data_IF_953917743273
#
_entry.id   IF_953917743273
#
_cell.length_a   1.000
_cell.length_b   1.000
_cell.length_c   1.000
_cell.angle_alpha   90.00
_cell.angle_beta   90.00
_cell.angle_gamma   90.00
#
_symmetry.space_group_name_H-M   'P 1'
#
loop_
_entity.id
_entity.type
_entity.pdbx_description
1 polymer ?
#
# COMPACT_ATOMS: atom_id res chain seq x y z
N UNK A 1 23.70 50.02 -2.71
CA UNK A 1 23.75 48.79 -3.14
C UNK A 1 22.90 47.74 -2.86
N UNK A 2 22.15 47.64 -4.19
CA UNK A 2 22.90 45.65 -4.70
C UNK A 2 21.86 44.91 -3.81
N UNK A 3 21.71 44.10 -4.65
CA UNK A 3 21.74 43.84 -5.93
C UNK A 3 20.30 43.01 -6.21
N UNK A 4 20.04 42.52 -8.05
CA UNK A 4 19.01 42.25 -8.22
C UNK A 4 19.94 40.13 -8.17
N UNK A 5 18.70 39.39 -8.36
CA UNK A 5 18.65 38.21 -8.63
C UNK A 5 17.24 37.95 -9.85
N UNK A 6 18.02 38.00 -10.93
CA UNK A 6 17.11 37.46 -12.32
C UNK A 6 17.34 35.99 -11.95
N UNK A 7 16.07 34.95 -12.49
CA UNK A 7 16.50 34.05 -13.15
C UNK A 7 15.01 34.04 -13.40
N UNK A 8 14.32 34.05 -14.47
CA UNK A 8 14.22 33.35 -16.18
C UNK A 8 13.88 32.21 -15.92
N UNK A 9 12.47 31.97 -16.38
CA UNK A 9 11.43 31.35 -17.39
C UNK A 9 9.95 31.37 -17.69
N UNK A 10 9.84 32.61 -17.34
CA UNK A 10 8.07 32.72 -18.05
C UNK A 10 8.49 32.59 -19.46
N UNK A 11 8.01 31.87 -20.04
CA UNK A 11 7.53 31.61 -21.15
C UNK A 11 6.90 31.88 -22.05
N UNK A 12 6.72 33.53 -22.50
CA UNK A 12 6.14 34.74 -23.29
C UNK A 12 5.41 33.54 -24.67
N UNK A 13 4.27 32.97 -24.19
CA UNK A 13 3.55 32.08 -25.73
C UNK A 13 3.04 33.44 -26.66
N UNK A 14 4.57 33.78 -27.22
CA UNK A 14 4.10 35.29 -28.42
C UNK A 14 3.35 34.13 -29.84
N UNK A 15 2.14 34.59 -29.51
CA UNK A 15 1.89 34.20 -30.82
C UNK A 15 1.14 36.04 -31.20
N UNK A 16 1.85 36.17 -32.88
CA UNK A 16 1.44 37.49 -33.11
C UNK A 16 0.29 37.57 -33.87
N UNK A 17 -0.66 38.19 -33.71
CA UNK A 17 -1.90 38.93 -34.01
C UNK A 17 -1.32 40.84 -34.06
N UNK A 18 -1.57 41.10 -35.16
CA UNK A 18 -1.06 42.56 -35.72
C UNK A 18 -2.75 43.16 -35.30
N UNK A 19 -2.44 44.56 -35.26
CA UNK A 19 -3.71 45.45 -34.83
C UNK A 19 -4.14 45.87 -33.49
N UNK A 20 -3.73 47.28 -33.38
CA UNK A 20 -4.59 48.50 -32.64
C UNK A 20 -3.53 47.71 -30.99
N UNK A 21 -2.80 48.72 -30.46
CA UNK A 21 -2.32 48.94 -28.69
C UNK A 21 -3.63 49.14 -28.51
N UNK A 22 -4.26 48.08 -27.48
CA UNK A 22 -4.77 48.52 -25.80
C UNK A 22 -3.45 48.05 -25.35
N UNK A 23 -2.86 48.99 -24.89
CA UNK A 23 -1.96 48.75 -23.70
C UNK A 23 -2.07 47.70 -22.59
N UNK A 24 -1.12 46.38 -22.97
CA UNK A 24 -1.48 45.54 -22.17
C UNK A 24 -2.17 45.48 -20.37
N UNK A 25 -2.76 45.86 -20.22
CA UNK A 25 -3.69 45.43 -18.64
C UNK A 25 -2.63 44.18 -18.42
N UNK A 26 -1.87 44.72 -17.46
CA UNK A 26 -1.21 43.46 -16.67
C UNK A 26 -2.35 42.56 -16.14
N UNK A 27 -3.01 41.68 -16.49
CA UNK A 27 -4.20 40.90 -16.24
C UNK A 27 -3.58 39.50 -15.84
N UNK A 28 -3.29 39.93 -14.19
CA UNK A 28 -3.23 39.46 -13.05
C UNK A 28 -4.30 37.96 -13.73
N UNK A 29 -4.30 37.35 -14.20
CA UNK A 29 -5.44 36.21 -14.14
C UNK A 29 -4.44 35.52 -12.43
N UNK A 30 -5.99 35.96 -12.07
CA UNK A 30 -6.49 35.41 -10.61
C UNK A 30 -6.35 34.21 -10.77
N UNK A 31 -5.20 33.33 -10.31
CA UNK A 31 -5.62 31.92 -10.19
C UNK A 31 -6.58 31.27 -9.04
N UNK A 32 -7.40 31.37 -9.83
CA UNK A 32 -8.71 30.78 -9.05
C UNK A 32 -8.22 29.39 -9.11
N UNK A 33 -8.32 28.57 -7.80
CA UNK A 33 -7.78 27.51 -7.16
C UNK A 33 -9.13 26.25 -8.21
N UNK A 34 -9.38 26.33 -9.22
CA UNK A 34 -10.62 25.46 -9.57
C UNK A 34 -10.75 23.70 -8.83
N UNK A 35 -9.85 23.45 -8.17
CA UNK A 35 -9.94 22.26 -7.08
C UNK A 35 -11.33 22.32 -6.12
N UNK A 36 -11.34 23.58 -5.75
CA UNK A 36 -12.47 24.02 -4.57
C UNK A 36 -13.46 24.31 -4.99
N UNK A 37 -13.92 24.26 -6.39
CA UNK A 37 -15.49 23.91 -7.28
C UNK A 37 -15.48 22.99 -7.04
N UNK A 38 -16.64 22.74 -7.66
CA UNK A 38 -17.73 21.33 -7.32
C UNK A 38 -17.44 20.30 -7.99
N UNK A 39 -16.66 19.29 -7.89
CA UNK A 39 -16.64 18.07 -8.62
C UNK A 39 -15.48 18.77 -9.89
N UNK A 40 -14.68 19.38 -9.43
CA UNK A 40 -13.67 19.39 -11.19
C UNK A 40 -13.20 18.27 -11.72
N UNK A 41 -13.09 17.08 -10.49
CA UNK A 41 -12.21 15.70 -11.30
C UNK A 41 -13.22 14.40 -10.97
N UNK A 42 -12.92 13.53 -11.86
CA UNK A 42 -13.86 12.14 -11.86
C UNK A 42 -13.37 12.03 -10.02
N UNK A 43 -14.03 10.09 -9.63
CA UNK A 43 -13.82 9.52 -8.96
C UNK A 43 -12.51 9.13 -8.54
N UNK A 44 -11.53 8.69 -7.88
CA UNK A 44 -10.54 8.19 -7.75
C UNK A 44 -9.00 8.95 -7.80
N UNK A 45 -9.14 10.44 -8.40
CA UNK A 45 -8.63 11.40 -8.65
C UNK A 45 -7.19 11.79 -7.32
N UNK A 46 -7.03 12.93 -7.98
CA UNK A 46 -6.38 13.71 -7.19
C UNK A 46 -6.03 15.28 -8.28
N UNK A 47 -6.65 16.09 -7.41
CA UNK A 47 -6.45 17.32 -8.07
C UNK A 47 -5.59 18.56 -8.38
N UNK A 48 -4.95 18.77 -9.12
CA UNK A 48 -3.80 19.80 -9.02
C UNK A 48 -4.26 20.60 -9.75
N UNK A 49 -3.87 22.24 -8.72
CA UNK A 49 -3.96 23.24 -8.99
C UNK A 49 -3.17 23.84 -10.72
N UNK A 50 -2.91 24.52 -11.06
CA UNK A 50 -2.13 25.21 -11.95
C UNK A 50 -1.93 26.49 -12.62
N UNK A 51 -1.14 27.32 -12.87
CA UNK A 51 -1.15 28.75 -12.80
C UNK A 51 -2.38 28.53 -14.60
N UNK A 52 -3.80 29.00 -14.20
CA UNK A 52 -4.63 29.27 -15.46
C UNK A 52 -5.09 27.77 -15.86
N UNK A 53 -5.29 26.69 -15.08
CA UNK A 53 -6.01 25.75 -15.66
C UNK A 53 -5.85 24.92 -14.33
N UNK A 54 -6.44 23.49 -13.83
CA UNK A 54 -6.30 22.30 -13.19
C UNK A 54 -5.63 21.28 -13.91
N UNK A 55 -4.98 20.01 -13.04
CA UNK A 55 -5.13 18.75 -13.91
C UNK A 55 -5.69 17.58 -12.82
N UNK A 56 -6.49 17.08 -12.97
CA UNK A 56 -6.60 15.72 -12.53
C UNK A 56 -6.01 14.49 -12.57
N UNK A 57 -5.14 13.62 -11.81
CA UNK A 57 -4.42 12.32 -11.73
C UNK A 57 -4.92 11.26 -10.94
N UNK A 58 -4.86 10.10 -11.94
CA UNK A 58 -5.15 9.18 -10.45
C UNK A 58 -4.56 8.93 -9.79
N UNK A 59 -5.54 8.76 -8.18
CA UNK A 59 -4.36 8.16 -7.48
C UNK A 59 -3.20 7.20 -7.12
N UNK A 60 -2.40 7.06 -6.41
CA UNK A 60 -2.38 5.37 -6.50
C UNK A 60 -2.27 4.08 -6.33
N UNK A 61 -1.95 3.64 -7.02
CA UNK A 61 -2.87 2.07 -7.64
C UNK A 61 -3.68 2.04 -8.41
N UNK A 62 -4.17 3.27 -9.19
CA UNK A 62 -4.99 3.50 -9.85
C UNK A 62 -4.83 3.63 -11.61
N UNK A 63 -5.36 3.24 -12.19
CA UNK A 63 -5.32 4.09 -13.67
C UNK A 63 -6.08 4.38 -14.68
N UNK A 64 -5.28 5.25 -15.31
CA UNK A 64 -6.10 5.93 -16.07
C UNK A 64 -7.32 5.57 -17.00
N UNK A 65 -8.78 5.93 -17.18
CA UNK A 65 -9.80 5.86 -18.37
C UNK A 65 -9.94 7.13 -19.15
N UNK A 66 -9.51 6.75 -20.25
CA UNK A 66 -9.74 8.20 -21.17
C UNK A 66 -10.84 7.93 -21.83
N UNK A 67 -11.55 9.18 -22.42
CA UNK A 67 -12.93 9.01 -23.19
C UNK A 67 -12.53 8.81 -23.88
N UNK A 68 -13.79 7.83 -25.17
CA UNK A 68 -13.39 8.08 -26.75
C UNK A 68 -13.62 9.42 -26.93
N UNK A 69 -13.91 9.87 -26.89
CA UNK A 69 -13.73 11.45 -27.38
C UNK A 69 -12.30 12.15 -27.50
N UNK A 70 -11.55 11.59 -27.05
CA UNK A 70 -9.86 12.42 -26.86
C UNK A 70 -9.18 12.36 -25.48
N UNK A 71 -8.14 12.79 -25.03
CA UNK A 71 -7.25 12.32 -23.67
C UNK A 71 -7.87 12.65 -22.47
N UNK A 72 -9.00 13.43 -22.57
CA UNK A 72 -9.51 13.85 -21.26
C UNK A 72 -9.83 12.06 -20.42
N UNK A 73 -9.73 12.69 -18.74
CA UNK A 73 -9.28 11.54 -17.98
C UNK A 73 -10.76 11.51 -17.74
N UNK A 74 -11.80 10.65 -18.28
CA UNK A 74 -13.28 10.24 -17.45
C UNK A 74 -13.23 9.57 -16.17
N UNK A 75 -12.18 8.84 -16.41
CA UNK A 75 -12.51 8.44 -14.37
C UNK A 75 -10.61 7.49 -14.08
N UNK A 76 -10.92 6.54 -12.74
CA UNK A 76 -9.35 5.58 -12.61
C UNK A 76 -10.21 4.66 -12.23
N UNK A 77 -10.04 3.27 -12.96
CA UNK A 77 -9.95 2.02 -12.19
C UNK A 77 -8.32 1.34 -11.80
N UNK A 78 -9.09 0.43 -10.48
CA UNK A 78 -8.30 -0.25 -9.53
C UNK A 78 -7.17 -0.56 -10.48
N UNK A 79 -5.92 -0.62 -10.03
CA UNK A 79 -5.39 -2.08 -10.66
C UNK A 79 -5.17 -3.17 -10.00
N UNK A 80 -5.16 -4.08 -10.70
CA UNK A 80 -5.23 -5.32 -9.84
C UNK A 80 -3.84 -6.27 -10.10
N UNK A 81 -3.09 -5.30 -9.02
CA UNK A 81 -1.84 -5.92 -8.59
C UNK A 81 -1.59 -7.63 -8.20
N UNK A 82 -3.01 -8.07 -7.61
CA UNK A 82 -2.66 -9.84 -7.70
C UNK A 82 -2.93 -10.81 -9.12
N UNK A 83 -3.64 -10.24 -10.30
CA UNK A 83 -3.09 -10.73 -11.25
C UNK A 83 -1.31 -10.88 -11.87
N UNK A 84 -0.61 -10.13 -11.35
CA UNK A 84 0.68 -10.84 -11.70
C UNK A 84 1.44 -11.54 -10.56
N UNK A 85 0.98 -12.08 -9.96
CA UNK A 85 0.91 -12.79 -8.24
C UNK A 85 1.99 -12.36 -7.65
N UNK A 86 2.04 -11.30 -7.22
CA UNK A 86 3.21 -10.85 -6.44
C UNK A 86 3.54 -11.03 -5.14
N UNK A 87 2.87 -11.94 -4.38
CA UNK A 87 3.20 -12.16 -3.61
C UNK A 87 3.96 -13.88 -3.18
N UNK A 88 5.40 -13.76 -2.79
CA UNK A 88 6.59 -14.04 -2.93
C UNK A 88 6.69 -15.52 -2.23
N UNK A 89 5.74 -15.46 -1.08
CA UNK A 89 5.57 -16.46 0.41
C UNK A 89 4.92 -17.77 -0.12
N UNK A 90 4.63 -19.17 -0.48
CA UNK A 90 3.95 -20.24 -0.71
C UNK A 90 3.17 -20.33 0.45
N UNK A 91 3.12 -19.98 1.65
CA UNK A 91 2.23 -19.98 2.53
C UNK A 91 1.91 -18.83 2.34
N UNK A 92 1.02 -17.99 1.23
CA UNK A 92 0.44 -16.98 1.27
C UNK A 92 -0.31 -16.93 0.16
N UNK A 93 -1.31 -15.71 0.23
CA UNK A 93 -2.15 -15.49 -0.86
C UNK A 93 -2.83 -14.67 -1.06
N UNK A 94 -2.93 -14.20 -2.51
CA UNK A 94 -3.14 -12.18 -2.38
C UNK A 94 -4.42 -12.37 -2.47
N UNK A 95 -4.34 -11.06 -2.05
CA UNK A 95 -6.19 -10.19 -1.63
C UNK A 95 -5.84 -8.53 -2.46
N UNK A 96 -6.64 -8.28 -4.03
CA UNK A 96 -6.87 -6.90 -4.32
C UNK A 96 -8.03 -6.66 -3.74
N UNK A 97 -7.20 -4.99 -3.11
CA UNK A 97 -8.13 -4.03 -2.16
C UNK A 97 -7.90 -2.67 -3.17
N UNK A 98 -9.26 -2.01 -3.15
CA UNK A 98 -9.54 -0.70 -3.69
C UNK A 98 -7.76 0.12 -3.42
N UNK A 99 -6.99 0.62 -4.23
CA UNK A 99 -5.92 1.28 -4.74
C UNK A 99 -4.93 0.47 -3.98
N UNK A 100 -4.89 -0.81 -3.36
CA UNK A 100 -3.59 -1.75 -3.33
C UNK A 100 -3.75 -3.24 -3.20
N UNK A 101 -3.03 -3.78 -3.02
CA UNK A 101 -3.15 -5.11 -2.46
C UNK A 101 -2.76 -5.75 -1.21
N UNK A 102 -3.35 -6.48 -0.55
CA UNK A 102 -2.69 -7.19 0.70
C UNK A 102 -2.27 -8.49 0.20
N UNK A 103 -1.75 -9.26 0.78
CA UNK A 103 -0.91 -10.69 0.71
C UNK A 103 -1.07 -10.94 2.03
N UNK A 104 -1.58 -12.45 2.24
CA UNK A 104 -2.40 -12.82 3.76
C UNK A 104 -2.05 -14.26 3.74
N UNK A 105 -1.59 -14.78 4.76
CA UNK A 105 -1.79 -16.38 5.08
C UNK A 105 -2.86 -17.23 4.68
N UNK A 106 -2.24 -18.54 3.96
CA UNK A 106 -3.24 -19.18 3.50
C UNK A 106 -4.05 -19.70 4.97
N UNK A 107 -5.02 -20.44 4.86
CA UNK A 107 -5.80 -21.45 5.66
C UNK A 107 -4.99 -22.72 6.11
N UNK A 108 -4.91 -22.77 7.55
CA UNK A 108 -4.01 -23.65 8.11
C UNK A 108 -2.53 -22.45 8.77
N UNK A 109 -2.43 -21.39 8.48
CA UNK A 109 -1.30 -20.47 8.73
C UNK A 109 -1.74 -19.33 9.34
N UNK A 110 -0.78 -18.85 10.34
CA UNK A 110 -1.46 -17.58 11.09
C UNK A 110 -0.15 -16.71 10.58
N UNK A 111 -0.68 -15.40 10.96
CA UNK A 111 0.58 -14.38 10.57
C UNK A 111 1.04 -13.92 12.17
N UNK A 112 2.11 -14.04 12.68
CA UNK A 112 3.23 -12.82 14.17
C UNK A 112 2.81 -11.84 13.60
N UNK A 113 2.26 -10.51 14.27
CA UNK A 113 2.52 -9.25 14.36
C UNK A 113 3.72 -8.94 14.38
N UNK A 114 4.44 -8.89 13.43
CA UNK A 114 6.19 -8.21 13.31
C UNK A 114 5.81 -6.55 13.76
N UNK A 115 6.52 -5.98 14.73
CA UNK A 115 7.20 -4.67 14.80
C UNK A 115 7.78 -4.09 14.28
N UNK A 116 7.71 -3.07 13.81
CA UNK A 116 8.83 -1.48 13.31
C UNK A 116 8.95 -1.66 11.75
N UNK A 117 8.65 -0.65 10.63
CA UNK A 117 9.23 -0.14 9.75
C UNK A 117 8.61 -0.35 8.45
N UNK A 118 8.29 0.05 7.22
CA UNK A 118 8.29 1.89 7.33
C UNK A 118 7.21 1.60 6.04
N UNK A 119 6.50 2.77 5.81
CA UNK A 119 5.61 3.62 4.99
C UNK A 119 5.29 3.20 3.34
N UNK A 120 5.52 1.70 3.41
CA UNK A 120 5.23 1.22 2.19
C UNK A 120 4.27 0.18 2.79
N UNK A 121 2.77 -0.36 2.54
CA UNK A 121 2.25 -1.70 3.04
C UNK A 121 3.08 -2.90 3.67
N UNK A 122 3.09 -3.44 4.51
CA UNK A 122 3.49 -4.71 5.65
C UNK A 122 3.95 -5.85 4.48
N UNK A 123 4.73 -6.31 3.80
CA UNK A 123 4.83 -7.27 3.40
C UNK A 123 4.86 -8.26 4.79
N UNK A 124 4.11 -9.20 5.14
CA UNK A 124 3.41 -10.18 5.63
C UNK A 124 4.61 -11.60 5.92
N UNK A 125 5.98 -11.20 5.83
CA UNK A 125 6.58 -12.32 5.14
C UNK A 125 7.02 -13.76 6.15
N UNK A 126 5.74 -13.47 6.88
CA UNK A 126 6.23 -14.87 7.75
C UNK A 126 4.53 -15.76 8.45
N UNK A 127 4.56 -16.43 7.79
CA UNK A 127 3.23 -17.72 8.14
C UNK A 127 3.44 -18.69 8.70
N UNK A 128 3.15 -19.13 9.99
CA UNK A 128 3.40 -20.31 10.61
C UNK A 128 2.50 -20.97 10.71
N UNK A 129 2.60 -22.66 10.21
CA UNK A 129 1.51 -23.75 10.41
C UNK A 129 1.31 -23.80 11.59
N UNK A 130 -0.10 -23.95 12.19
CA UNK A 130 -0.92 -24.04 13.30
C UNK A 130 -0.39 -25.42 13.77
N UNK A 131 0.20 -26.94 13.26
CA UNK A 131 0.42 -28.04 13.68
C UNK A 131 2.15 -27.72 14.44
N UNK A 132 3.17 -26.64 14.45
CA UNK A 132 4.45 -26.38 15.46
C UNK A 132 3.89 -26.59 16.87
N UNK A 133 2.77 -26.04 17.16
CA UNK A 133 2.48 -25.71 18.34
C UNK A 133 1.92 -26.92 19.42
N UNK A 134 1.74 -27.82 18.73
CA UNK A 134 0.58 -29.50 19.24
C UNK A 134 2.21 -30.11 19.18
N UNK A 135 2.95 -29.89 18.26
CA UNK A 135 3.96 -31.23 18.19
C UNK A 135 5.18 -31.13 18.75
N UNK A 136 5.17 -29.88 19.91
CA UNK A 136 6.08 -29.76 21.23
C UNK A 136 5.40 -29.97 22.28
N UNK A 137 4.03 -30.05 22.65
CA UNK A 137 3.46 -30.02 23.56
C UNK A 137 2.92 -30.95 23.56
N UNK A 138 3.36 -32.21 22.31
CA UNK A 138 2.82 -33.71 22.06
C UNK A 138 3.57 -34.14 23.10
N UNK A 139 5.20 -34.11 22.26
CA UNK A 139 6.47 -34.78 22.67
C UNK A 139 6.39 -33.96 24.63
N UNK A 140 6.42 -32.99 24.26
CA UNK A 140 6.87 -32.71 26.11
C UNK A 140 5.73 -33.59 26.88
N UNK A 141 4.63 -33.79 26.58
CA UNK A 141 3.51 -34.76 27.37
C UNK A 141 3.63 -35.71 27.41
N UNK A 142 4.57 -36.84 25.98
CA UNK A 142 5.26 -37.99 26.04
C UNK A 142 6.23 -38.34 26.82
N UNK A 143 7.19 -37.16 26.82
CA UNK A 143 8.42 -36.83 28.07
C UNK A 143 7.72 -37.23 29.47
N UNK A 144 7.03 -36.40 30.22
CA UNK A 144 6.48 -36.53 31.41
C UNK A 144 5.82 -37.93 31.34
N UNK A 145 5.61 -38.23 30.87
CA UNK A 145 5.15 -39.69 31.29
C UNK A 145 5.32 -40.33 31.27
N UNK A 146 6.56 -40.57 30.05
CA UNK A 146 7.66 -41.74 30.67
C UNK A 146 8.55 -41.85 31.49
N UNK A 147 9.09 -40.33 32.00
CA UNK A 147 9.48 -40.22 33.72
C UNK A 147 8.68 -40.60 34.74
N UNK A 148 7.37 -40.26 34.58
CA UNK A 148 6.15 -40.90 35.61
C UNK A 148 6.34 -42.30 35.71
N UNK A 149 5.90 -43.55 34.70
CA UNK A 149 6.13 -44.84 34.38
C UNK A 149 7.14 -45.00 35.30
N UNK A 150 8.63 -44.56 34.77
CA UNK A 150 10.17 -45.15 35.28
C UNK A 150 10.07 -44.47 36.74
N UNK A 151 9.76 -43.42 37.46
CA UNK A 151 9.83 -43.35 38.70
C UNK A 151 8.55 -44.50 39.58
N UNK A 152 7.88 -44.24 39.01
CA UNK A 152 6.50 -45.42 39.49
C UNK A 152 6.58 -47.33 39.18
N UNK A 153 7.83 -47.05 38.73
CA UNK A 153 8.80 -48.65 38.05
C UNK A 153 9.62 -48.64 39.73
N UNK A 154 10.27 -47.75 39.33
CA UNK A 154 11.53 -47.87 40.53
C UNK A 154 10.82 -47.54 41.88
N UNK A 155 9.41 -46.77 42.21
CA UNK A 155 8.98 -46.81 43.67
C UNK A 155 8.43 -48.43 43.88
N UNK A 156 7.63 -48.69 42.95
CA UNK A 156 7.12 -50.46 43.15
C UNK A 156 8.45 -51.19 43.55
N UNK A 157 9.55 -51.40 42.81
CA UNK A 157 10.70 -52.01 42.76
C UNK A 157 11.33 -51.39 44.11
N UNK A 158 11.43 -50.51 44.75
CA UNK A 158 11.68 -50.26 45.98
C UNK A 158 10.97 -50.91 47.12
N UNK A 159 9.24 -50.77 47.29
CA UNK A 159 8.61 -51.11 48.20
C UNK A 159 8.25 -52.78 48.04
N UNK A 160 8.99 -53.61 47.07
CA UNK A 160 8.95 -54.95 46.90
C UNK A 160 10.32 -55.31 47.99
N UNK A 161 10.98 -54.89 47.79
CA UNK A 161 12.57 -55.02 48.17
C UNK A 161 12.57 -55.05 49.76
N UNK A 162 11.77 -54.24 50.06
CA UNK A 162 10.92 -54.02 51.91
C UNK A 162 10.23 -55.32 52.23
N UNK A 163 9.74 -55.88 51.98
CA UNK A 163 8.97 -57.13 52.15
C UNK A 163 9.71 -58.50 52.47
#
# INVERSE_FOLDING_TARGET
MGGMDKNSNDKLFQRPLAIGVLKSTKFSVKNINECYTTRPCPANTICINKPGTFECKCKPGYRPIHSSSGPTLSGCEDIDECSESPCTSPATHCVNSPGSFDCVCKDGYYATAGTYGSSYKPAYNACYEIETQWREATIALGVILSVVIIAMSCYIKKHKSSS
#
